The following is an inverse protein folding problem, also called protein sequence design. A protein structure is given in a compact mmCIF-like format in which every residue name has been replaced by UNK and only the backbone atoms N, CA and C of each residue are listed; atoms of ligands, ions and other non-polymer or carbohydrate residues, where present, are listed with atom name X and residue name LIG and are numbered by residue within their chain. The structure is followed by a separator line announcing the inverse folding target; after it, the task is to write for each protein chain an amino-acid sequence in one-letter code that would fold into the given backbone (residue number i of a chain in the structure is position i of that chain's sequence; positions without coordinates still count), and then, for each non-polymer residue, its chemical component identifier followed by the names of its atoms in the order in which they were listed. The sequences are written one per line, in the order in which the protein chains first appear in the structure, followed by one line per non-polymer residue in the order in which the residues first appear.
data_IF_154806134185
#
_entry.id   IF_154806134185
#
_cell.length_a   1.000
_cell.length_b   1.000
_cell.length_c   1.000
_cell.angle_alpha   90.00
_cell.angle_beta   90.00
_cell.angle_gamma   90.00
#
_symmetry.space_group_name_H-M   'P 1'
#
loop_
_entity.id
_entity.type
_entity.pdbx_description
1 polymer ?
#
# COMPACT_ATOMS: atom_id res chain seq x y z
N UNK A 1 1.87 45.92 52.13
CA UNK A 1 1.52 44.96 51.58
C UNK A 1 0.14 44.57 51.98
N UNK A 2 -0.39 44.08 51.05
CA UNK A 2 -1.98 43.31 51.08
C UNK A 2 -1.94 42.18 51.37
N UNK A 3 -2.34 41.81 51.96
CA UNK A 3 -2.52 40.36 52.14
C UNK A 3 -3.69 39.57 51.24
N UNK A 4 -3.23 38.89 50.75
CA UNK A 4 -4.16 37.77 50.05
C UNK A 4 -4.59 36.69 50.24
N UNK A 5 -5.78 36.72 50.75
CA UNK A 5 -6.72 36.11 51.21
C UNK A 5 -6.62 34.18 50.61
N UNK A 6 -5.77 33.25 51.72
CA UNK A 6 -5.63 31.87 51.10
C UNK A 6 -6.42 31.06 50.47
N UNK A 7 -7.97 31.63 50.35
CA UNK A 7 -9.16 31.14 49.78
C UNK A 7 -8.77 31.16 48.61
N UNK A 8 -8.18 32.94 48.07
CA UNK A 8 -8.36 33.15 46.32
C UNK A 8 -7.25 31.79 45.67
N UNK A 9 -6.07 31.63 46.13
CA UNK A 9 -5.25 30.31 45.90
C UNK A 9 -5.60 29.74 45.50
N UNK A 10 -6.39 28.67 46.64
CA UNK A 10 -6.98 27.23 46.20
C UNK A 10 -7.81 27.35 45.24
N UNK A 11 -8.36 28.43 44.63
CA UNK A 11 -10.27 28.38 43.44
C UNK A 11 -8.73 28.41 42.47
N UNK A 12 -7.59 29.34 42.07
CA UNK A 12 -6.76 28.94 41.21
C UNK A 12 -6.41 28.34 40.64
N UNK A 13 -6.24 27.14 41.82
CA UNK A 13 -5.22 26.02 41.59
C UNK A 13 -6.13 24.75 41.00
N UNK A 14 -7.73 25.01 41.66
CA UNK A 14 -8.87 24.04 41.22
C UNK A 14 -9.00 23.98 39.42
N UNK A 15 -8.80 25.34 39.08
CA UNK A 15 -9.42 25.55 37.38
C UNK A 15 -8.18 25.37 36.99
N UNK A 16 -6.99 25.52 37.00
CA UNK A 16 -5.70 25.33 36.27
C UNK A 16 -5.06 23.71 36.36
N UNK A 17 -5.90 22.62 37.42
CA UNK A 17 -5.77 21.29 37.26
C UNK A 17 -7.09 20.35 36.73
N UNK A 18 -8.32 21.74 36.30
CA UNK A 18 -9.27 21.27 35.86
C UNK A 18 -8.99 20.75 34.09
N UNK A 19 -8.65 22.15 34.53
CA UNK A 19 -8.26 22.43 32.72
C UNK A 19 -7.15 21.50 31.91
N UNK A 20 -5.88 20.88 32.64
CA UNK A 20 -4.83 19.73 32.11
C UNK A 20 -5.38 18.80 31.74
N UNK A 21 -6.49 18.27 32.33
CA UNK A 21 -7.26 16.77 32.60
C UNK A 21 -8.35 16.87 30.97
N UNK A 22 -8.34 18.06 30.86
CA UNK A 22 -9.64 17.73 29.78
C UNK A 22 -8.68 18.10 28.34
N UNK A 23 -7.68 18.09 27.71
CA UNK A 23 -6.70 18.01 27.12
C UNK A 23 -5.77 16.63 26.86
N UNK A 24 -7.09 15.80 26.72
CA UNK A 24 -6.95 14.53 25.58
C UNK A 24 -6.20 15.23 24.30
N UNK A 25 -5.12 15.18 24.69
CA UNK A 25 -4.59 15.18 22.76
C UNK A 25 -4.39 14.20 22.18
N UNK A 26 -5.71 14.24 21.51
CA UNK A 26 -5.89 13.46 20.19
C UNK A 26 -5.06 14.34 18.96
N UNK A 27 -3.85 13.71 19.38
CA UNK A 27 -3.13 14.12 18.20
C UNK A 27 -3.27 12.06 17.27
N UNK A 28 -4.19 12.40 16.22
CA UNK A 28 -4.22 11.74 15.35
C UNK A 28 -3.24 11.96 14.76
N UNK A 29 -1.89 11.14 15.09
CA UNK A 29 -0.99 11.03 14.13
C UNK A 29 -1.38 10.86 12.55
N UNK A 30 -1.22 11.65 11.52
CA UNK A 30 -1.27 11.22 10.31
C UNK A 30 -0.58 10.00 9.67
N UNK A 31 -1.56 9.42 10.20
CA UNK A 31 -0.96 8.02 9.72
C UNK A 31 -2.42 7.70 8.94
N UNK A 32 -1.66 7.59 7.46
CA UNK A 32 -2.18 7.19 6.60
C UNK A 32 -2.65 5.05 7.09
N UNK A 33 -3.53 5.21 7.31
CA UNK A 33 -3.96 3.63 7.78
C UNK A 33 -4.32 3.30 6.73
N UNK A 34 -3.44 1.70 7.14
CA UNK A 34 -4.36 0.95 5.24
C UNK A 34 -5.62 0.71 5.68
N UNK A 35 -6.58 0.35 4.76
CA UNK A 35 -7.64 0.40 4.38
C UNK A 35 -8.04 -0.94 3.68
N UNK A 36 -9.36 -1.26 4.09
CA UNK A 36 -9.83 -2.06 3.15
C UNK A 36 -10.87 -1.62 2.02
N UNK A 37 -11.09 -1.53 1.30
CA UNK A 37 -11.93 -1.41 0.08
C UNK A 37 -12.25 -1.96 -0.71
N UNK A 38 -13.70 -2.35 -0.90
CA UNK A 38 -14.98 -3.73 -1.71
C UNK A 38 -15.18 -2.92 -3.23
N UNK A 39 -14.15 -3.15 -4.29
CA UNK A 39 -14.40 -2.16 -5.24
C UNK A 39 -13.60 -3.33 -6.71
N UNK A 40 -13.66 -2.43 -7.44
CA UNK A 40 -12.96 -2.67 -9.00
C UNK A 40 -11.44 -2.36 -9.26
N UNK A 41 -10.12 -2.87 -8.76
CA UNK A 41 -8.90 -2.44 -8.58
C UNK A 41 -8.09 -2.82 -9.69
N UNK A 42 -6.76 -2.80 -9.44
CA UNK A 42 -5.66 -3.44 -10.79
C UNK A 42 -4.55 -3.74 -9.46
N UNK A 43 -4.78 -5.46 -9.87
CA UNK A 43 -3.78 -6.38 -9.26
C UNK A 43 -2.58 -6.01 -9.77
N UNK A 44 -1.27 -5.34 -8.81
CA UNK A 44 0.00 -5.71 -9.86
C UNK A 44 1.16 -6.50 -8.69
N UNK A 45 0.55 -6.62 -8.11
CA UNK A 45 1.88 -7.45 -7.35
C UNK A 45 2.75 -8.64 -7.71
N UNK A 46 2.27 -8.71 -8.73
CA UNK A 46 3.38 -9.89 -9.60
C UNK A 46 4.04 -9.09 -11.14
N UNK A 47 3.27 -7.62 -11.08
CA UNK A 47 3.60 -7.10 -12.70
C UNK A 47 5.15 -6.89 -13.11
N UNK A 48 5.20 -7.22 -14.15
CA UNK A 48 6.57 -6.88 -15.02
C UNK A 48 6.20 -5.48 -15.21
N UNK A 49 7.23 -4.09 -15.15
CA UNK A 49 7.47 -3.09 -15.30
C UNK A 49 8.61 -2.72 -16.22
N UNK A 50 8.16 -1.70 -17.44
CA UNK A 50 9.43 -1.26 -18.09
C UNK A 50 9.49 0.46 -17.94
N UNK A 51 10.77 1.07 -17.70
CA UNK A 51 10.78 2.26 -17.50
C UNK A 51 10.09 2.77 -18.59
N UNK A 52 9.01 4.30 -17.61
CA UNK A 52 8.56 5.32 -19.00
C UNK A 52 9.95 5.85 -19.38
N UNK A 53 10.05 5.61 -20.90
CA UNK A 53 10.93 6.90 -21.91
C UNK A 53 10.88 8.10 -21.39
N UNK A 54 9.90 8.68 -21.33
CA UNK A 54 9.31 10.35 -21.02
C UNK A 54 9.80 10.49 -19.26
N UNK A 55 9.50 9.83 -18.36
CA UNK A 55 9.65 9.74 -17.15
C UNK A 55 10.43 8.61 -16.32
N UNK A 56 11.67 9.58 -16.14
CA UNK A 56 13.16 8.54 -15.59
C UNK A 56 12.71 8.15 -14.16
N UNK A 57 11.73 8.71 -12.90
CA UNK A 57 11.08 8.28 -12.13
C UNK A 57 9.94 7.55 -12.15
N UNK A 58 9.56 7.32 -13.11
CA UNK A 58 7.91 5.98 -13.26
C UNK A 58 8.72 4.98 -14.28
N UNK A 59 7.96 4.00 -14.02
CA UNK A 59 7.88 2.66 -15.13
C UNK A 59 6.06 2.52 -15.13
N UNK A 60 6.32 1.96 -16.62
CA UNK A 60 4.95 1.50 -17.10
C UNK A 60 4.64 0.04 -16.37
N UNK A 61 3.68 -0.44 -15.92
CA UNK A 61 3.29 -1.99 -14.76
C UNK A 61 2.14 -2.36 -16.14
N UNK A 62 1.68 -3.42 -15.94
CA UNK A 62 0.77 -4.35 -16.64
C UNK A 62 0.49 -5.05 -15.73
N UNK A 63 -1.29 -4.69 -15.09
CA UNK A 63 -2.00 -5.57 -14.43
C UNK A 63 -2.82 -6.07 -14.39
N UNK A 64 -3.76 -6.62 -13.12
CA UNK A 64 -5.13 -7.81 -14.10
C UNK A 64 -5.78 -7.16 -12.95
N UNK A 65 -6.53 -6.73 -13.85
CA UNK A 65 -8.54 -5.91 -13.34
C UNK A 65 -8.89 -6.80 -12.53
N UNK A 66 -9.26 -6.97 -11.12
CA UNK A 66 -9.98 -7.36 -10.65
C UNK A 66 -11.09 -7.20 -9.54
N UNK A 67 -11.81 -7.64 -9.07
CA UNK A 67 -12.94 -7.28 -8.69
C UNK A 67 -13.27 -7.75 -6.50
N UNK A 68 -13.20 -6.87 -6.05
CA UNK A 68 -13.60 -7.46 -4.23
C UNK A 68 -12.90 -6.81 -3.53
N UNK A 69 -12.76 -7.03 -2.30
CA UNK A 69 -12.05 -6.20 -1.22
C UNK A 69 -10.35 -6.76 -1.27
N UNK A 70 -9.60 -5.32 -1.72
CA UNK A 70 -8.53 -4.83 -1.49
C UNK A 70 -7.95 -4.03 -0.40
N UNK A 71 -6.20 -3.56 -0.35
CA UNK A 71 -5.98 -2.70 0.34
C UNK A 71 -5.48 -1.79 -0.01
N UNK A 72 -5.50 -0.52 0.10
CA UNK A 72 -4.97 0.51 -0.02
C UNK A 72 -4.97 1.78 1.14
N UNK A 73 -3.89 3.04 1.09
CA UNK A 73 -3.45 3.57 1.98
C UNK A 73 -4.41 5.21 1.64
N UNK A 74 -5.18 5.24 0.55
CA UNK A 74 -6.08 6.23 0.47
C UNK A 74 -7.06 5.65 0.65
N UNK A 75 -8.26 6.97 0.49
CA UNK A 75 -9.62 6.93 1.00
C UNK A 75 -10.72 6.09 0.22
N UNK A 76 -11.34 5.04 0.28
CA UNK A 76 -11.74 4.20 -0.93
C UNK A 76 -12.89 5.14 -2.16
N UNK A 77 -12.86 5.94 -1.66
CA UNK A 77 -14.09 6.72 -2.28
C UNK A 77 -13.36 7.76 -3.69
N UNK A 78 -11.54 7.73 -3.06
CA UNK A 78 -10.97 8.24 -4.07
C UNK A 78 -10.62 7.21 -5.06
N UNK A 79 -10.12 5.84 -4.63
CA UNK A 79 -9.73 4.80 -4.88
C UNK A 79 -10.81 4.15 -6.14
N UNK A 80 -12.22 4.65 -5.97
CA UNK A 80 -13.42 4.52 -6.84
C UNK A 80 -13.40 4.30 -8.46
N UNK A 81 -13.60 3.22 -9.41
CA UNK A 81 -13.30 3.32 -10.56
C UNK A 81 -14.40 4.62 -10.98
N UNK A 82 -13.70 5.06 -12.03
CA UNK A 82 -14.22 5.89 -12.69
C UNK A 82 -14.43 5.70 -14.30
N UNK A 83 -15.20 6.03 -15.06
CA UNK A 83 -15.18 6.03 -16.55
C UNK A 83 -15.60 7.60 -16.86
N UNK A 84 -14.66 7.84 -18.08
CA UNK A 84 -14.79 9.52 -18.51
C UNK A 84 -15.68 9.75 -19.53
N UNK A 85 -16.04 10.66 -20.06
CA UNK A 85 -16.35 11.14 -21.19
C UNK A 85 -16.15 10.71 -22.45
N UNK A 86 -14.93 10.01 -22.66
CA UNK A 86 -14.45 8.80 -23.84
C UNK A 86 -14.41 7.63 -23.34
N UNK A 87 -15.20 7.28 -22.54
CA UNK A 87 -15.57 6.00 -21.86
C UNK A 87 -14.01 5.00 -21.59
N UNK A 88 -13.52 6.03 -21.50
CA UNK A 88 -11.93 5.72 -20.76
C UNK A 88 -12.07 4.86 -18.79
N UNK A 89 -12.11 3.95 -18.86
CA UNK A 89 -12.14 3.47 -17.82
C UNK A 89 -10.65 3.50 -17.13
N UNK A 90 -11.05 4.18 -15.59
CA UNK A 90 -9.92 4.36 -14.87
C UNK A 90 -9.96 3.25 -13.14
N UNK A 91 -9.04 2.91 -13.17
CA UNK A 91 -9.18 1.53 -11.48
C UNK A 91 -7.70 2.30 -10.79
N UNK A 92 -7.58 1.90 -9.77
CA UNK A 92 -6.41 2.32 -9.26
C UNK A 92 -5.67 1.15 -8.80
N UNK A 93 -4.51 0.99 -8.51
CA UNK A 93 -3.55 -0.36 -8.09
C UNK A 93 -3.55 0.12 -6.27
N UNK A 94 -4.53 -1.37 -5.75
CA UNK A 94 -4.38 -1.96 -4.81
C UNK A 94 -3.99 -3.22 -4.36
N UNK A 95 -3.69 -3.60 -2.74
CA UNK A 95 -2.59 -4.75 -2.10
C UNK A 95 -3.82 -5.95 -2.34
N UNK A 96 -3.80 -7.63 -2.81
CA UNK A 96 -4.67 -7.89 -2.48
C UNK A 96 -3.75 -9.14 -2.29
N UNK A 97 -4.20 -10.34 -1.44
CA UNK A 97 -3.48 -11.96 -1.31
C UNK A 97 -3.88 -12.48 -2.53
N UNK A 98 -4.84 -12.43 -3.66
CA UNK A 98 -5.36 -13.39 -4.39
C UNK A 98 -4.51 -14.31 -5.24
N UNK A 99 -3.10 -13.60 -5.67
CA UNK A 99 -2.57 -14.51 -6.22
C UNK A 99 -1.53 -15.37 -5.55
N UNK A 100 -1.63 -15.33 -4.05
CA UNK A 100 -1.51 -16.52 -3.26
C UNK A 100 -2.54 -18.19 -3.75
N UNK A 101 -3.42 -17.74 -4.06
CA UNK A 101 -4.43 -19.03 -4.09
C UNK A 101 -4.25 -19.50 -5.94
N UNK A 102 -3.74 -18.78 -6.19
CA UNK A 102 -2.67 -19.26 -8.18
C UNK A 102 -1.81 -19.75 -7.54
N UNK A 103 -1.29 -20.05 -6.26
CA UNK A 103 -0.11 -20.52 -6.10
C UNK A 103 1.32 -19.33 -6.41
N UNK A 104 1.28 -18.19 -6.18
CA UNK A 104 2.30 -17.66 -6.30
C UNK A 104 3.03 -17.15 -4.96
N UNK A 105 4.29 -17.21 -4.99
CA UNK A 105 5.49 -17.07 -3.58
C UNK A 105 5.90 -15.41 -3.80
N UNK A 106 5.97 -14.76 -2.13
CA UNK A 106 6.54 -14.23 -1.96
C UNK A 106 8.42 -13.93 -2.05
N UNK A 107 8.91 -13.71 -3.17
CA UNK A 107 10.16 -13.05 -3.32
C UNK A 107 11.11 -12.12 -2.53
N UNK A 108 12.00 -11.87 -1.72
CA UNK A 108 12.61 -10.91 -1.18
C UNK A 108 13.62 -11.08 -2.16
N UNK A 109 13.84 -9.67 -2.83
CA UNK A 109 15.21 -8.96 -3.36
C UNK A 109 15.60 -7.89 -2.32
N UNK A 110 17.28 -7.84 -2.75
CA UNK A 110 17.85 -7.50 -1.73
C UNK A 110 17.85 -5.32 -2.81
N UNK A 111 18.27 -4.82 -1.52
CA UNK A 111 18.19 -3.58 -1.28
C UNK A 111 19.81 -3.10 -2.93
N UNK A 112 19.42 -2.03 -3.29
CA UNK A 112 20.22 -1.87 -4.67
C UNK A 112 19.65 -2.10 -5.93
N UNK A 113 18.47 -2.67 -6.04
CA UNK A 113 17.84 -2.84 -7.27
C UNK A 113 16.91 -2.20 -7.32
N UNK A 114 16.21 -1.67 -8.67
CA UNK A 114 15.36 -0.73 -8.91
C UNK A 114 13.96 -1.59 -8.88
N UNK A 115 12.76 -1.07 -8.53
CA UNK A 115 11.58 -1.54 -8.16
C UNK A 115 10.69 -0.42 -8.33
N UNK A 116 8.98 -1.04 -8.41
CA UNK A 116 8.17 -0.18 -8.62
C UNK A 116 7.21 -0.17 -7.54
N UNK A 117 6.83 1.09 -7.01
CA UNK A 117 5.83 1.11 -5.81
C UNK A 117 4.06 1.88 -6.97
N UNK A 118 3.26 0.13 -6.69
CA UNK A 118 2.16 0.36 -7.54
C UNK A 118 0.74 1.03 -6.82
N UNK A 119 1.51 0.23 -5.16
CA UNK A 119 0.06 0.98 -4.47
C UNK A 119 -0.58 2.76 -4.04
N UNK A 120 -2.04 2.70 -4.78
CA UNK A 120 -2.65 3.76 -5.00
C UNK A 120 -2.34 4.21 -6.01
N UNK A 121 -1.68 3.78 -7.20
CA UNK A 121 -1.61 4.69 -8.52
C UNK A 121 -2.37 4.29 -9.05
N UNK A 122 -2.93 5.15 -10.07
CA UNK A 122 -4.29 5.40 -11.04
C UNK A 122 -3.52 4.65 -12.79
N UNK A 123 -4.53 3.55 -12.65
CA UNK A 123 -4.05 2.64 -13.93
C UNK A 123 -5.19 2.73 -15.02
N UNK A 124 -5.19 2.62 -16.01
CA UNK A 124 -6.15 2.72 -16.90
C UNK A 124 -6.36 1.33 -17.64
N UNK A 125 -7.91 0.70 -17.43
CA UNK A 125 -8.43 -0.54 -18.17
C UNK A 125 -8.27 -0.50 -19.76
N UNK A 126 -7.42 -1.61 -19.91
CA UNK A 126 -7.37 -1.66 -21.59
C UNK A 126 -8.98 -1.87 -22.57
N UNK A 127 -9.04 -0.96 -23.16
CA UNK A 127 -10.90 -1.22 -23.61
C UNK A 127 -10.50 -2.49 -24.44
N UNK A 128 -9.58 -2.90 -24.29
CA UNK A 128 -9.61 -4.23 -25.86
C UNK A 128 -9.45 -5.77 -24.97
N UNK A 129 -9.16 -5.47 -24.34
CA UNK A 129 -9.11 -6.48 -22.51
C UNK A 129 -9.36 -5.95 -21.40
N UNK A 130 -10.85 -6.06 -21.18
CA UNK A 130 -10.90 -5.68 -19.44
C UNK A 130 -10.21 -6.01 -18.30
N UNK A 131 -10.10 -7.31 -18.76
CA UNK A 131 -9.24 -7.75 -17.50
C UNK A 131 -8.27 -7.77 -17.12
N UNK A 132 -6.94 -6.42 -18.30
CA UNK A 132 -5.82 -5.96 -17.83
C UNK A 132 -6.07 -4.33 -17.80
N UNK A 133 -5.16 -4.11 -17.04
CA UNK A 133 -5.16 -2.15 -16.70
C UNK A 133 -3.30 -1.81 -17.00
N UNK A 134 -3.05 -0.95 -17.43
CA UNK A 134 -1.81 -0.13 -17.07
C UNK A 134 -1.52 0.81 -16.01
N UNK A 135 -0.84 0.71 -15.53
CA UNK A 135 -0.27 1.71 -14.58
C UNK A 135 1.18 2.83 -14.66
N UNK A 136 0.87 3.40 -14.05
CA UNK A 136 2.35 4.20 -14.06
C UNK A 136 2.51 4.58 -12.41
N UNK A 137 3.90 3.77 -12.53
CA UNK A 137 4.17 3.72 -10.80
C UNK A 137 5.37 3.96 -10.72
N UNK A 138 5.85 4.30 -9.22
CA UNK A 138 7.34 4.72 -9.38
C UNK A 138 8.16 4.10 -9.02
N UNK A 139 9.59 4.71 -9.84
CA UNK A 139 10.86 3.39 -9.52
C UNK A 139 11.37 3.87 -7.97
N UNK A 140 11.61 2.95 -7.19
CA UNK A 140 12.05 2.94 -6.11
C UNK A 140 13.43 2.23 -6.11
N UNK A 141 14.35 2.77 -5.22
CA UNK A 141 15.69 1.94 -5.11
C UNK A 141 16.30 1.63 -4.00
N UNK A 142 15.44 1.96 -2.47
CA UNK A 142 15.89 1.60 -1.21
C UNK A 142 15.20 0.68 -1.20
N UNK A 143 15.80 -0.11 -0.02
CA UNK A 143 15.36 -0.71 1.29
C UNK A 143 15.25 -2.47 0.64
N UNK A 144 15.36 -3.60 1.07
CA UNK A 144 15.04 -4.59 0.87
C UNK A 144 13.19 -4.63 0.15
N UNK A 145 12.87 -5.51 -0.41
CA UNK A 145 11.81 -5.32 -0.91
C UNK A 145 11.24 -6.72 -1.05
N UNK A 146 10.01 -6.88 -1.43
CA UNK A 146 9.43 -7.75 -1.78
C UNK A 146 8.40 -8.04 -3.00
N UNK A 147 8.37 -9.22 -4.25
CA UNK A 147 7.35 -8.97 -5.38
C UNK A 147 6.73 -10.67 -4.88
N UNK A 148 5.55 -10.69 -5.78
CA UNK A 148 4.71 -11.91 -6.23
C UNK A 148 5.56 -12.43 -7.74
N UNK A 149 6.32 -11.04 -8.24
CA UNK A 149 6.71 -11.58 -9.56
C UNK A 149 8.20 -12.51 -9.39
N UNK A 150 8.76 -12.36 -10.69
CA UNK A 150 10.20 -13.21 -11.00
C UNK A 150 10.00 -14.94 -10.59
N UNK A 151 8.64 -15.30 -10.08
CA UNK A 151 8.66 -16.81 -10.08
C UNK A 151 9.80 -17.09 -9.29
N UNK A 152 9.95 -16.77 -7.81
CA UNK A 152 11.34 -17.84 -7.01
C UNK A 152 12.26 -17.70 -7.64
N UNK A 153 12.68 -16.31 -8.97
CA UNK A 153 14.31 -16.85 -9.60
C UNK A 153 14.77 -14.62 -9.17
N UNK A 154 15.60 -14.89 -7.74
CA UNK A 154 15.96 -13.85 -7.29
C UNK A 154 17.09 -13.16 -8.58
N UNK A 155 17.39 -13.60 -9.57
CA UNK A 155 18.23 -13.05 -10.28
C UNK A 155 17.60 -12.17 -11.30
N UNK A 156 16.39 -12.70 -11.40
CA UNK A 156 15.24 -11.45 -11.61
C UNK A 156 15.10 -10.31 -11.17
N UNK A 157 15.56 -9.94 -10.11
CA UNK A 157 15.76 -8.81 -9.35
C UNK A 157 16.57 -7.74 -10.20
N UNK A 158 17.56 -8.09 -10.31
CA UNK A 158 18.37 -7.24 -11.23
C UNK A 158 18.24 -6.92 -13.02
N UNK A 159 17.26 -7.79 -13.38
CA UNK A 159 16.84 -7.18 -14.71
C UNK A 159 15.62 -6.85 -15.24
N UNK A 160 14.89 -7.00 -14.16
CA UNK A 160 13.24 -6.54 -14.04
C UNK A 160 12.84 -5.31 -12.67
N UNK A 161 12.01 -4.52 -13.58
CA UNK A 161 11.36 -3.75 -12.96
C UNK A 161 9.89 -4.34 -12.79
N UNK A 162 10.17 -5.12 -10.78
CA UNK A 162 9.04 -5.39 -10.76
C UNK A 162 8.19 -4.67 -9.89
N UNK A 163 6.34 -4.70 -9.60
CA UNK A 163 5.84 -3.89 -8.71
C UNK A 163 6.30 -5.00 -7.42
N UNK A 164 6.52 -4.08 -6.06
CA UNK A 164 6.64 -4.59 -5.57
C UNK A 164 6.26 -3.74 -4.35
N UNK A 165 6.88 -3.91 -2.68
CA UNK A 165 6.56 -3.02 -1.04
C UNK A 165 7.46 -3.38 -0.62
N UNK A 166 7.74 -2.59 0.19
CA UNK A 166 9.07 -3.30 1.61
C UNK A 166 8.64 -3.94 2.48
N UNK A 167 9.65 -4.67 3.11
CA UNK A 167 8.54 -5.47 3.76
C UNK A 167 7.95 -5.44 4.65
N UNK A 168 7.94 -3.87 5.38
CA UNK A 168 7.09 -3.85 6.53
C UNK A 168 5.96 -3.50 5.72
N UNK A 169 5.81 -2.55 4.79
CA UNK A 169 4.12 -2.21 4.03
C UNK A 169 3.91 -3.38 3.95
N UNK A 170 4.63 -4.69 2.99
CA UNK A 170 3.89 -5.88 2.28
C UNK A 170 3.33 -6.77 3.95
N UNK A 171 4.04 -6.92 5.29
CA UNK A 171 3.55 -7.37 6.39
C UNK A 171 2.34 -6.69 7.25
N UNK A 172 2.41 -5.49 7.30
CA UNK A 172 0.86 -4.76 7.30
C UNK A 172 0.03 -4.58 6.75
N UNK A 173 -0.10 -5.01 5.19
CA UNK A 173 -0.65 -5.07 4.00
C UNK A 173 -1.92 -6.41 4.30
N UNK A 174 -0.38 -7.31 4.36
CA UNK A 174 -1.22 -8.76 4.12
C UNK A 174 -1.87 -9.16 5.83
N UNK A 175 -1.72 -8.44 6.88
CA UNK A 175 -1.66 -8.80 8.11
C UNK A 175 -3.24 -8.42 7.93
N UNK A 176 -3.65 -7.45 7.71
CA UNK A 176 -4.70 -6.52 7.77
C UNK A 176 -5.61 -7.57 6.31
N UNK A 177 -5.18 -7.55 5.44
CA UNK A 177 -5.80 -9.35 4.61
C UNK A 177 -6.53 -10.44 5.32
N UNK A 178 -5.20 -10.94 6.07
CA UNK A 178 -5.29 -12.40 6.23
C UNK A 178 -6.42 -12.01 7.51
N UNK A 179 -6.66 -11.06 8.23
CA UNK A 179 -7.72 -10.86 9.62
C UNK A 179 -8.65 -11.04 8.82
N UNK A 180 -8.52 -9.41 7.81
CA UNK A 180 -10.45 -9.35 6.77
C UNK A 180 -10.97 -10.51 6.61
N UNK A 181 -10.58 -11.00 5.80
CA UNK A 181 -10.90 -12.74 5.28
C UNK A 181 -10.54 -13.91 6.01
N UNK A 182 -10.27 -13.99 7.35
CA UNK A 182 -10.09 -15.20 8.16
C UNK A 182 -9.63 -16.22 8.06
N UNK A 183 -7.81 -15.71 7.56
CA UNK A 183 -6.83 -16.64 6.73
C UNK A 183 -6.39 -17.09 7.35
N UNK A 184 -5.37 -18.46 7.32
CA UNK A 184 -4.67 -19.01 8.19
C UNK A 184 -3.24 -17.72 7.78
N UNK A 185 -2.27 -17.51 8.54
CA UNK A 185 -1.46 -16.81 7.96
C UNK A 185 -0.24 -17.55 7.41
N UNK A 186 -0.32 -19.39 7.42
CA UNK A 186 0.76 -19.90 6.52
C UNK A 186 0.53 -19.82 5.47
N UNK A 187 -0.93 -19.37 4.51
CA UNK A 187 -1.02 -18.47 3.40
C UNK A 187 0.07 -18.02 2.80
N UNK A 188 0.89 -17.17 3.14
CA UNK A 188 1.95 -16.15 2.84
C UNK A 188 2.98 -17.39 2.35
N UNK A 189 3.58 -18.05 1.12
CA UNK A 189 4.22 -18.80 0.91
C UNK A 189 5.63 -18.11 0.74
N UNK A 190 6.84 -17.69 1.01
CA UNK A 190 8.00 -17.23 0.71
C UNK A 190 8.62 -18.25 -0.54
N UNK A 191 9.44 -18.07 -1.06
CA UNK A 191 11.04 -18.47 -1.57
C UNK A 191 11.42 -18.91 -1.19
N UNK A 192 11.67 -19.96 -0.54
CA UNK A 192 12.37 -20.98 -0.32
C UNK A 192 13.68 -20.82 -0.63
N UNK A 193 14.51 -19.83 -0.37
CA UNK A 193 16.48 -19.76 -1.15
C UNK A 193 17.11 -21.17 -1.61
N UNK A 194 17.62 -20.45 -3.01
CA UNK A 194 18.84 -20.70 -3.19
C UNK A 194 19.51 -19.42 -3.82
N UNK A 195 20.24 -19.13 -2.36
CA UNK A 195 21.10 -17.98 -2.96
C UNK A 195 22.25 -18.70 -3.90
N UNK A 196 22.35 -18.37 -5.32
CA UNK A 196 23.56 -18.84 -6.00
C UNK A 196 24.37 -17.32 -6.48
#
# INVERSE_FOLDING_TARGET
MKSVKPTLIFLCILIIFGFILIYKDDRETNQQSMRICDQEYALCTSAKCIPDPSHSKQAICFCEVMKGKSMGTTHCKKLEPKIDANGVQTVYSTFSLEQLSEGKKVMQCPNGTPWTWCLNKKCVVDPMDPNKAVCICDIMYQEDWVTFGGNCDQATCQTGYWSGATIDAFHEGANLLIKEFDLDPSIIKECVGNPQ
#
